data_IF_514784930561
#
_entry.id   IF_514784930561
#
_cell.length_a   1.000
_cell.length_b   1.000
_cell.length_c   1.000
_cell.angle_alpha   90.00
_cell.angle_beta   90.00
_cell.angle_gamma   90.00
#
_symmetry.space_group_name_H-M   'P 1'
#
loop_
_entity.id
_entity.type
_entity.pdbx_description
1 polymer ?
#
# COMPACT_ATOMS: atom_id res chain seq x y z
N UNK A 1 30.01 -21.78 31.54
CA UNK A 1 29.01 -22.56 30.54
C UNK A 1 28.09 -22.25 29.49
N UNK A 2 28.37 -21.93 28.33
CA UNK A 2 26.69 -21.22 27.70
C UNK A 2 26.00 -21.87 27.24
N UNK A 3 24.47 -22.17 28.75
CA UNK A 3 23.87 -23.51 27.93
C UNK A 3 23.21 -23.37 26.35
N UNK A 4 23.12 -22.45 25.72
CA UNK A 4 22.49 -22.46 24.17
C UNK A 4 23.73 -24.00 23.51
N UNK A 5 24.95 -23.11 23.99
CA UNK A 5 25.59 -24.36 22.87
C UNK A 5 25.56 -25.72 22.34
N UNK A 6 24.61 -26.33 23.20
CA UNK A 6 24.15 -28.00 23.42
C UNK A 6 22.95 -27.88 23.03
N UNK A 7 22.01 -27.06 22.92
CA UNK A 7 20.88 -27.42 22.18
C UNK A 7 21.27 -27.70 20.11
N UNK A 8 21.21 -29.30 20.33
CA UNK A 8 20.51 -29.24 18.73
C UNK A 8 19.88 -28.95 18.05
N UNK A 9 19.19 -27.68 17.69
CA UNK A 9 17.82 -27.34 16.79
C UNK A 9 18.18 -28.12 15.49
N UNK A 10 17.04 -29.27 15.31
CA UNK A 10 16.57 -29.23 14.11
C UNK A 10 16.00 -28.42 12.93
N UNK A 11 16.58 -28.40 11.73
CA UNK A 11 15.91 -27.09 10.97
C UNK A 11 14.07 -27.72 10.60
N UNK A 12 13.55 -26.32 11.06
CA UNK A 12 11.92 -27.10 10.86
C UNK A 12 11.88 -26.69 9.13
N UNK A 13 11.19 -26.99 8.43
CA UNK A 13 11.58 -27.34 6.86
C UNK A 13 10.00 -25.93 6.91
N UNK A 14 10.15 -24.65 5.87
CA UNK A 14 9.40 -23.76 5.91
C UNK A 14 7.94 -24.49 5.30
N UNK A 15 7.31 -25.01 5.80
CA UNK A 15 5.89 -25.27 5.52
C UNK A 15 4.89 -24.12 5.73
N UNK A 16 4.42 -23.43 5.17
CA UNK A 16 4.00 -22.22 5.35
C UNK A 16 2.45 -22.47 6.50
N UNK A 17 2.94 -21.76 7.25
CA UNK A 17 1.97 -22.52 8.18
C UNK A 17 0.62 -21.74 8.14
N UNK A 18 -0.58 -22.37 9.01
CA UNK A 18 -1.81 -21.83 8.78
C UNK A 18 -2.00 -20.24 9.57
N UNK A 19 -1.24 -19.93 10.41
CA UNK A 19 -1.12 -18.43 10.85
C UNK A 19 -0.16 -17.51 10.16
N UNK A 20 0.55 -18.09 8.72
CA UNK A 20 1.17 -17.37 7.69
C UNK A 20 0.06 -17.19 6.37
N UNK A 21 -0.42 -18.55 6.36
CA UNK A 21 -1.56 -18.08 5.27
C UNK A 21 -3.01 -17.33 6.15
N UNK A 22 -3.23 -17.74 7.04
CA UNK A 22 -4.49 -16.47 8.16
C UNK A 22 -4.15 -15.13 7.89
N UNK A 23 -2.28 -15.30 8.14
CA UNK A 23 -2.41 -13.18 8.34
C UNK A 23 -2.31 -12.50 6.82
N UNK A 24 -1.48 -13.67 5.89
CA UNK A 24 -1.81 -13.44 4.27
C UNK A 24 -3.35 -12.78 3.71
N UNK A 25 -3.89 -13.88 4.14
CA UNK A 25 -5.61 -13.89 3.68
C UNK A 25 -6.58 -12.82 4.45
N UNK A 26 -5.97 -12.69 5.86
CA UNK A 26 -6.87 -11.01 6.37
C UNK A 26 -5.84 -9.92 5.99
N UNK A 27 -5.03 -9.75 6.29
CA UNK A 27 -3.87 -8.64 5.21
C UNK A 27 -4.46 -8.12 4.10
N UNK A 28 -4.51 -8.81 3.02
CA UNK A 28 -5.32 -9.05 1.81
C UNK A 28 -6.55 -8.24 1.84
N UNK A 29 -7.25 -9.08 2.26
CA UNK A 29 -8.81 -8.68 2.95
C UNK A 29 -9.13 -7.25 3.40
N UNK A 30 -8.33 -7.01 4.40
CA UNK A 30 -8.46 -5.88 5.42
C UNK A 30 -7.91 -4.81 4.01
N UNK A 31 -6.56 -4.45 3.13
CA UNK A 31 -6.17 -4.00 2.38
C UNK A 31 -7.12 -3.59 1.43
N UNK A 32 -8.08 -4.88 0.85
CA UNK A 32 -8.88 -4.36 -0.19
C UNK A 32 -10.29 -3.77 0.35
N UNK A 33 -10.47 -3.85 2.04
CA UNK A 33 -12.00 -2.75 2.24
C UNK A 33 -11.98 -1.59 1.83
N UNK A 34 -12.96 -0.91 1.65
CA UNK A 34 -13.08 0.46 1.31
C UNK A 34 -13.77 0.92 3.15
N UNK A 35 -12.33 1.05 4.30
CA UNK A 35 -12.77 1.18 5.23
C UNK A 35 -13.07 2.99 5.54
N UNK A 36 -12.49 4.09 4.85
CA UNK A 36 -13.19 5.06 4.95
C UNK A 36 -14.71 5.64 4.52
N UNK A 37 -15.93 4.99 3.69
CA UNK A 37 -16.67 5.53 3.19
C UNK A 37 -17.91 5.00 4.09
N UNK A 38 -17.49 4.37 5.17
CA UNK A 38 -18.57 4.37 6.22
C UNK A 38 -18.21 4.83 7.38
N UNK A 39 -18.66 5.79 7.98
CA UNK A 39 -18.51 6.29 9.45
C UNK A 39 -18.31 4.89 10.34
N UNK A 40 -18.62 3.85 10.36
CA UNK A 40 -19.06 2.57 11.08
C UNK A 40 -17.46 2.05 11.60
N UNK A 41 -17.03 1.75 13.00
CA UNK A 41 -15.79 0.77 12.83
C UNK A 41 -16.14 -0.32 12.21
N UNK A 42 -15.14 -1.01 11.29
CA UNK A 42 -15.28 -2.30 10.35
C UNK A 42 -14.76 -3.13 11.83
N UNK A 43 -15.68 -4.31 12.74
CA UNK A 43 -15.73 -5.15 13.28
C UNK A 43 -15.10 -6.15 12.70
N UNK A 44 -13.71 -6.87 13.31
CA UNK A 44 -13.65 -8.45 12.92
C UNK A 44 -14.48 -9.28 14.33
N UNK A 45 -15.07 -10.60 14.08
CA UNK A 45 -15.08 -11.70 14.78
C UNK A 45 -14.31 -12.75 14.27
N UNK A 46 -13.21 -13.31 15.37
CA UNK A 46 -12.53 -14.26 14.70
C UNK A 46 -13.39 -15.63 14.68
N UNK A 47 -14.56 -15.54 14.95
CA UNK A 47 -15.04 -17.19 14.53
C UNK A 47 -15.68 -17.11 12.94
N UNK A 48 -15.94 -16.02 12.84
CA UNK A 48 -16.43 -15.82 11.41
C UNK A 48 -15.27 -15.81 10.52
N UNK A 49 -14.39 -14.93 11.00
CA UNK A 49 -13.42 -15.31 10.11
C UNK A 49 -12.34 -17.05 10.48
N UNK A 50 -12.02 -17.29 11.47
CA UNK A 50 -11.98 -18.81 11.38
C UNK A 50 -12.82 -19.41 10.30
N UNK A 51 -14.23 -19.65 10.42
CA UNK A 51 -15.29 -20.48 9.75
C UNK A 51 -14.68 -19.95 8.38
N UNK A 52 -14.96 -18.81 7.54
CA UNK A 52 -14.11 -18.48 6.39
C UNK A 52 -13.41 -18.33 5.85
N UNK A 53 -12.08 -19.00 6.46
CA UNK A 53 -10.63 -19.37 5.98
C UNK A 53 -10.25 -20.66 6.27
N UNK A 54 -11.37 -21.37 6.79
CA UNK A 54 -11.46 -22.90 7.11
C UNK A 54 -10.09 -23.12 7.94
N UNK A 55 -10.13 -22.68 9.23
CA UNK A 55 -8.76 -22.77 9.98
C UNK A 55 -9.58 -22.95 11.10
N UNK A 56 -8.84 -22.96 12.43
CA UNK A 56 -9.26 -23.19 13.76
C UNK A 56 -9.16 -21.40 14.01
N UNK A 57 -9.59 -21.34 15.52
CA UNK A 57 -9.03 -19.61 15.89
C UNK A 57 -7.98 -19.34 16.46
N UNK A 58 -6.95 -20.21 16.51
CA UNK A 58 -5.89 -19.89 17.12
C UNK A 58 -4.64 -19.29 15.84
N UNK A 59 -4.41 -20.19 14.66
CA UNK A 59 -3.45 -19.26 13.87
C UNK A 59 -4.32 -18.09 13.57
N UNK A 60 -6.02 -17.86 13.66
CA UNK A 60 -6.67 -16.56 13.14
C UNK A 60 -5.86 -15.67 14.28
N UNK A 61 -5.91 -15.39 15.75
CA UNK A 61 -5.70 -14.91 16.33
C UNK A 61 -4.30 -14.72 16.27
N UNK A 62 -3.43 -15.56 15.90
CA UNK A 62 -2.03 -15.09 16.11
C UNK A 62 -1.98 -13.94 14.73
N UNK A 63 -2.63 -14.41 13.93
CA UNK A 63 -2.54 -13.58 12.14
C UNK A 63 -2.94 -11.93 12.78
N UNK A 64 -4.38 -11.93 13.73
CA UNK A 64 -4.65 -10.95 14.29
C UNK A 64 -3.86 -10.01 15.11
N UNK A 65 -3.01 -10.77 16.02
CA UNK A 65 -1.88 -10.35 16.44
C UNK A 65 -0.66 -9.57 15.66
N UNK A 66 -0.43 -10.39 14.90
CA UNK A 66 0.56 -9.24 13.78
C UNK A 66 -0.02 -8.26 13.42
N UNK A 67 -0.98 -8.28 12.93
CA UNK A 67 -1.55 -7.59 11.94
C UNK A 67 -2.26 -6.25 13.18
N UNK A 68 -2.23 -6.63 14.45
CA UNK A 68 -2.17 -5.23 15.58
C UNK A 68 -0.78 -4.59 15.93
N UNK A 69 0.11 -5.88 15.67
CA UNK A 69 1.52 -5.24 16.03
C UNK A 69 1.91 -4.09 14.86
N UNK A 70 1.07 -4.57 13.57
CA UNK A 70 1.47 -3.65 11.97
C UNK A 70 0.43 -2.27 12.10
N UNK A 71 -0.38 -2.16 13.01
CA UNK A 71 -1.48 -1.37 13.32
C UNK A 71 -2.66 -1.13 12.13
N UNK A 72 -2.95 -2.49 11.48
CA UNK A 72 -3.70 -2.50 10.68
C UNK A 72 -5.12 -3.08 11.60
N UNK A 73 -5.06 -3.34 12.82
CA UNK A 73 -6.37 -3.54 13.65
C UNK A 73 -6.27 -3.20 15.11
N UNK A 74 -6.92 -3.21 15.48
CA UNK A 74 -6.99 -2.95 17.44
C UNK A 74 -7.97 -3.46 18.06
N UNK A 75 -7.19 -4.34 19.00
CA UNK A 75 -8.32 -4.79 20.23
C UNK A 75 -8.76 -4.37 21.14
N UNK A 76 -10.13 -4.39 21.33
CA UNK A 76 -10.56 -3.43 22.28
C UNK A 76 -11.54 -4.14 23.58
N UNK A 77 -10.78 -4.20 24.40
CA UNK A 77 -10.94 -5.10 25.79
C UNK A 77 -12.49 -5.41 26.34
N UNK A 78 -12.79 -6.46 25.97
CA UNK A 78 -14.24 -6.74 26.35
C UNK A 78 -15.31 -6.45 24.77
N UNK A 79 -14.83 -5.99 23.97
CA UNK A 79 -15.40 -4.79 22.54
C UNK A 79 -15.44 -6.07 21.32
N UNK A 80 -14.00 -6.80 21.47
CA UNK A 80 -13.67 -7.62 19.86
C UNK A 80 -12.51 -6.33 19.06
N UNK A 81 -12.84 -6.68 18.07
CA UNK A 81 -11.38 -6.53 16.90
C UNK A 81 -11.87 -5.50 16.12
N UNK A 82 -11.40 -4.51 15.47
CA UNK A 82 -11.72 -3.54 14.65
C UNK A 82 -10.68 -3.18 14.10
N UNK A 83 -10.51 -2.92 12.74
CA UNK A 83 -10.07 -2.09 11.84
C UNK A 83 -9.73 -0.73 11.72
N UNK A 84 -8.90 -0.52 11.80
CA UNK A 84 -7.70 1.16 11.97
C UNK A 84 -8.60 1.96 11.45
N UNK A 85 -9.28 2.69 11.21
CA UNK A 85 -8.95 4.40 10.83
C UNK A 85 -7.86 4.79 11.25
N UNK A 86 -7.22 5.97 10.25
CA UNK A 86 -6.47 6.38 10.59
C UNK A 86 -7.17 7.77 10.58
N UNK A 87 -6.71 9.14 11.29
CA UNK A 87 -6.94 10.30 10.96
C UNK A 87 -6.46 11.03 10.11
N UNK A 88 -7.65 12.11 9.73
CA UNK A 88 -6.82 13.41 8.95
C UNK A 88 -5.24 13.45 8.63
N UNK A 89 -4.81 13.72 10.14
CA UNK A 89 -3.15 14.00 10.11
C UNK A 89 -2.80 13.29 10.18
N UNK A 90 -2.68 12.02 10.77
CA UNK A 90 -1.95 10.49 10.02
C UNK A 90 -1.80 10.62 8.94
N UNK A 91 -2.95 10.76 8.23
CA UNK A 91 -2.95 10.17 6.98
C UNK A 91 -2.04 11.16 5.77
N UNK A 92 -1.76 12.34 6.39
CA UNK A 92 -0.83 13.69 6.12
C UNK A 92 0.45 13.15 6.00
N UNK A 93 0.82 12.76 7.01
CA UNK A 93 2.28 12.52 7.60
C UNK A 93 2.26 11.08 6.68
N UNK A 94 1.71 10.28 6.99
CA UNK A 94 2.19 8.92 5.97
C UNK A 94 1.91 8.71 4.69
N UNK A 95 1.77 9.94 3.60
CA UNK A 95 1.91 9.95 2.36
C UNK A 95 2.90 11.34 2.26
N UNK A 96 3.22 11.95 3.52
CA UNK A 96 4.75 12.59 3.20
C UNK A 96 5.63 11.62 3.39
N UNK A 97 5.53 10.51 4.20
CA UNK A 97 6.85 9.97 4.37
C UNK A 97 7.34 8.49 3.32
N UNK A 98 5.18 8.39 2.74
CA UNK A 98 5.39 7.72 1.19
C UNK A 98 6.47 8.53 0.31
N UNK A 99 6.08 9.85 0.10
CA UNK A 99 6.73 10.91 -0.79
C UNK A 99 7.99 10.75 -0.47
N UNK A 100 8.49 10.23 0.55
CA UNK A 100 10.50 10.63 0.83
C UNK A 100 11.09 9.26 0.15
N UNK A 101 9.98 8.18 0.67
CA UNK A 101 10.46 6.65 0.07
C UNK A 101 10.08 6.70 -1.58
N UNK A 102 8.96 6.87 -2.13
CA UNK A 102 8.84 6.59 -3.40
C UNK A 102 9.88 7.57 -4.29
N UNK A 103 10.09 8.90 -4.00
CA UNK A 103 11.04 9.62 -4.52
C UNK A 103 12.37 9.32 -4.78
N UNK A 104 12.90 8.40 -3.43
CA UNK A 104 14.18 7.66 -3.35
C UNK A 104 14.07 6.36 -4.58
N UNK A 105 12.79 6.00 -4.53
CA UNK A 105 13.00 4.33 -5.10
C UNK A 105 12.80 5.07 -6.72
N UNK A 106 12.31 6.01 -6.99
CA UNK A 106 12.55 6.83 -8.26
C UNK A 106 13.70 7.01 -8.81
N UNK A 107 14.66 7.74 -7.71
CA UNK A 107 16.14 7.69 -8.25
C UNK A 107 17.05 6.43 -8.43
N UNK A 108 16.74 5.37 -7.27
CA UNK A 108 17.47 4.50 -7.43
C UNK A 108 17.18 3.41 -9.13
N UNK A 109 15.97 3.67 -9.62
CA UNK A 109 15.43 3.05 -10.55
C UNK A 109 16.40 3.72 -11.65
N UNK A 110 16.34 5.10 -11.68
CA UNK A 110 17.49 5.44 -13.07
C UNK A 110 19.17 5.26 -12.54
N UNK A 111 19.20 4.88 -11.81
CA UNK A 111 20.97 4.66 -11.41
C UNK A 111 21.45 2.99 -11.79
N UNK A 112 20.24 2.13 -11.10
CA UNK A 112 20.56 0.76 -11.12
C UNK A 112 19.31 -0.51 -11.50
N UNK A 113 17.89 0.13 -12.08
CA UNK A 113 17.06 -0.65 -13.20
C UNK A 113 17.92 -1.12 -14.85
N UNK A 114 17.42 -2.14 -14.97
CA UNK A 114 17.82 -2.37 -16.77
C UNK A 114 16.68 -1.31 -17.38
N UNK A 115 17.34 -1.22 -18.72
CA UNK A 115 16.03 -0.58 -19.74
C UNK A 115 15.05 -1.82 -19.89
N UNK A 116 15.16 -2.97 -19.66
CA UNK A 116 13.85 -4.02 -20.01
C UNK A 116 13.08 -3.52 -18.98
N UNK A 117 13.54 -3.32 -17.55
CA UNK A 117 12.40 -3.41 -16.36
C UNK A 117 12.23 -1.93 -16.11
N UNK A 118 12.65 -0.80 -16.77
CA UNK A 118 11.93 0.54 -16.81
C UNK A 118 10.86 0.49 -17.82
N UNK A 119 10.95 0.16 -19.37
CA UNK A 119 10.17 -0.22 -20.22
C UNK A 119 9.15 -0.76 -19.71
N UNK A 120 8.91 -1.67 -18.36
CA UNK A 120 7.66 -2.53 -17.77
C UNK A 120 7.00 -1.42 -17.28
N UNK A 121 7.67 -0.42 -16.78
CA UNK A 121 6.32 0.60 -16.05
C UNK A 121 5.16 1.42 -17.43
N UNK A 122 5.62 1.83 -18.30
CA UNK A 122 4.75 2.44 -19.68
C UNK A 122 3.77 1.84 -19.47
N UNK A 123 3.44 0.19 -20.02
CA UNK A 123 2.44 0.12 -20.16
C UNK A 123 1.49 -0.20 -19.20
N UNK A 124 2.03 0.24 -17.85
CA UNK A 124 0.58 0.13 -16.66
C UNK A 124 -0.34 1.57 -16.95
N UNK A 125 0.45 2.45 -17.28
CA UNK A 125 -0.21 3.94 -17.72
C UNK A 125 -1.05 4.12 -19.22
N UNK A 126 -0.10 3.64 -20.04
CA UNK A 126 -0.62 4.12 -21.56
C UNK A 126 -2.00 3.62 -21.68
N UNK A 127 -2.76 2.71 -20.97
CA UNK A 127 -4.28 2.27 -21.36
C UNK A 127 -5.21 3.75 -20.93
N UNK A 128 -4.80 4.32 -20.08
CA UNK A 128 -5.27 5.61 -19.80
C UNK A 128 -5.07 7.23 -20.30
N UNK A 129 -5.85 7.24 -21.66
CA UNK A 129 -5.64 8.54 -22.26
C UNK A 129 -6.65 8.97 -22.54
N UNK A 130 -6.49 9.90 -23.62
CA UNK A 130 -7.91 10.68 -24.13
C UNK A 130 -9.40 9.82 -24.53
N UNK A 131 -8.75 8.43 -25.02
CA UNK A 131 -9.47 7.74 -25.46
C UNK A 131 -10.23 7.08 -24.46
N UNK A 132 -9.78 6.66 -23.24
CA UNK A 132 -10.04 6.09 -22.27
C UNK A 132 -10.69 6.61 -20.94
N UNK A 133 -11.40 7.32 -21.09
CA UNK A 133 -11.86 8.45 -20.04
C UNK A 133 -11.43 7.68 -18.61
N UNK A 134 -11.14 8.50 -17.54
CA UNK A 134 -10.21 7.66 -16.31
C UNK A 134 -11.91 7.59 -15.32
N UNK A 135 -13.02 8.70 -15.36
CA UNK A 135 -13.84 8.56 -14.70
C UNK A 135 -15.22 8.01 -14.91
N UNK A 136 -15.19 7.82 -16.39
CA UNK A 136 -15.96 5.90 -16.94
C UNK A 136 -15.37 4.53 -16.24
N UNK A 137 -14.04 4.42 -15.82
CA UNK A 137 -13.39 3.28 -15.46
C UNK A 137 -12.08 3.76 -14.43
N UNK A 138 -13.08 4.32 -13.49
CA UNK A 138 -12.25 4.51 -12.41
C UNK A 138 -11.59 3.34 -11.43
N UNK A 139 -12.09 2.43 -11.28
CA UNK A 139 -11.95 1.18 -10.63
C UNK A 139 -10.96 0.41 -11.05
N UNK A 140 -10.69 0.76 -12.48
CA UNK A 140 -9.50 0.21 -13.42
C UNK A 140 -7.90 0.93 -13.41
N UNK A 141 -8.45 2.15 -13.38
CA UNK A 141 -7.54 2.95 -13.08
C UNK A 141 -7.05 3.07 -11.83
N UNK A 142 -7.56 3.10 -10.95
CA UNK A 142 -7.24 2.83 -9.29
C UNK A 142 -6.33 1.60 -9.07
N UNK A 143 -6.91 0.46 -9.71
CA UNK A 143 -5.89 -0.68 -9.61
C UNK A 143 -4.13 -0.58 -10.42
N UNK A 144 -4.68 0.53 -11.78
CA UNK A 144 -3.05 0.53 -12.73
C UNK A 144 -2.51 1.36 -11.55
N UNK A 145 -3.00 2.36 -11.13
CA UNK A 145 -2.43 3.66 -10.53
C UNK A 145 -1.67 2.87 -9.01
N UNK A 146 -2.30 1.52 -8.59
CA UNK A 146 -1.50 1.18 -7.15
C UNK A 146 -0.77 -0.20 -7.86
N UNK A 147 -0.78 -0.31 -9.25
CA UNK A 147 -0.23 -1.10 -9.44
C UNK A 147 1.23 -0.50 -9.86
N UNK A 148 1.05 0.77 -10.49
CA UNK A 148 2.14 1.42 -10.70
C UNK A 148 3.00 2.04 -9.79
N UNK A 149 2.52 2.05 -8.74
CA UNK A 149 3.82 2.74 -7.30
C UNK A 149 4.01 1.66 -6.66
N UNK A 150 3.30 0.50 -6.92
CA UNK A 150 4.56 -0.91 -6.29
C UNK A 150 5.43 -1.25 -7.17
N UNK A 151 5.11 -1.13 -8.29
CA UNK A 151 6.02 -1.30 -9.25
C UNK A 151 7.33 -0.50 -8.72
N UNK A 152 7.23 0.98 -9.14
CA UNK A 152 8.41 1.95 -8.58
C UNK A 152 8.89 1.33 -7.28
N UNK A 153 8.63 1.18 -6.38
CA UNK A 153 9.01 0.27 -4.92
C UNK A 153 9.98 -0.76 -5.71
N UNK A 154 9.05 -1.93 -6.27
CA UNK A 154 9.53 -3.05 -6.64
C UNK A 154 10.96 -2.63 -7.66
N UNK A 155 11.12 -1.59 -8.61
CA UNK A 155 11.88 -1.76 -9.53
C UNK A 155 13.17 -1.16 -8.85
N UNK A 156 13.33 -0.39 -7.93
CA UNK A 156 14.27 0.22 -7.18
C UNK A 156 15.11 -0.65 -6.65
N UNK A 157 14.77 -2.08 -6.56
CA UNK A 157 15.82 -3.15 -5.81
C UNK A 157 15.87 -3.58 -4.12
N UNK A 158 15.68 -2.28 -3.74
CA UNK A 158 15.60 -1.84 -2.57
C UNK A 158 14.81 -2.70 -1.57
N UNK A 159 14.71 -3.87 -0.86
CA UNK A 159 14.20 -4.95 0.22
C UNK A 159 13.84 -3.18 1.34
N UNK A 160 14.55 -2.57 1.73
CA UNK A 160 14.40 -2.10 3.12
C UNK A 160 12.90 -0.74 2.44
N UNK A 161 12.96 -0.10 1.11
CA UNK A 161 11.90 0.53 0.58
C UNK A 161 10.81 -0.41 0.47
N UNK A 162 10.74 -1.12 0.00
CA UNK A 162 9.77 -2.25 0.03
C UNK A 162 9.30 -2.60 1.31
N UNK A 163 9.65 -2.78 2.16
CA UNK A 163 9.34 -3.57 3.90
C UNK A 163 8.48 -2.24 4.03
N UNK A 164 9.17 -0.76 4.41
CA UNK A 164 9.05 0.49 4.75
C UNK A 164 7.44 1.08 4.05
N UNK A 165 7.06 0.58 2.84
CA UNK A 165 6.40 1.05 2.19
C UNK A 165 4.76 0.15 2.06
N UNK A 166 5.24 -0.98 2.78
CA UNK A 166 4.01 -1.71 2.50
C UNK A 166 3.08 -1.76 3.74
N UNK A 167 3.29 -1.27 4.27
CA UNK A 167 1.89 -1.10 6.02
C UNK A 167 1.18 0.73 5.44
N UNK A 168 2.21 1.44 4.58
CA UNK A 168 1.77 2.68 4.05
C UNK A 168 0.79 2.48 2.70
N UNK A 169 1.68 1.30 2.07
CA UNK A 169 0.67 1.81 1.02
C UNK A 169 -0.95 0.79 1.06
N UNK A 170 -0.91 0.44 2.29
CA UNK A 170 -2.50 -0.41 2.68
C UNK A 170 -3.60 1.07 2.40
N UNK A 171 -2.90 2.15 3.88
CA UNK A 171 -3.63 3.15 4.24
C UNK A 171 -3.81 4.00 2.72
N UNK A 172 -3.00 4.69 2.18
CA UNK A 172 -2.63 5.19 1.11
C UNK A 172 -3.41 4.76 -0.57
N UNK A 173 -3.88 3.65 -0.40
CA UNK A 173 -5.03 2.59 -1.17
C UNK A 173 -5.71 3.46 -1.15
N UNK A 174 -6.63 2.86 0.10
CA UNK A 174 -7.73 3.35 0.40
C UNK A 174 -8.47 4.95 0.24
N UNK A 175 -7.42 5.65 0.80
CA UNK A 175 -7.44 7.10 0.54
C UNK A 175 -7.67 7.33 -0.61
N UNK A 176 -6.91 7.26 -1.63
CA UNK A 176 -7.10 7.30 -3.29
C UNK A 176 -7.88 6.81 -3.89
N UNK A 177 -8.79 5.27 -3.60
CA UNK A 177 -10.20 5.32 -4.15
C UNK A 177 -11.18 6.04 -3.70
N UNK A 178 -11.55 6.84 -2.61
CA UNK A 178 -12.42 7.88 -2.26
C UNK A 178 -12.12 9.42 -2.86
N UNK A 179 -10.56 9.75 -2.98
CA UNK A 179 -10.24 10.81 -3.59
C UNK A 179 -9.89 10.71 -5.23
N UNK A 180 -9.97 9.70 -5.73
CA UNK A 180 -9.18 9.95 -7.46
C UNK A 180 -10.17 10.19 -8.29
N UNK A 181 -11.37 9.75 -7.97
CA UNK A 181 -12.97 10.10 -8.99
C UNK A 181 -12.93 11.62 -8.98
N UNK A 182 -12.35 12.48 -7.80
CA UNK A 182 -12.91 13.72 -7.44
C UNK A 182 -11.81 14.97 -8.09
N UNK A 183 -12.23 16.13 -8.54
CA UNK A 183 -11.51 17.36 -9.10
C UNK A 183 -10.30 17.07 -10.25
N UNK A 184 -10.95 16.12 -11.16
CA UNK A 184 -9.92 15.85 -12.36
C UNK A 184 -8.56 15.39 -11.63
N UNK A 185 -8.85 14.75 -10.47
CA UNK A 185 -7.34 13.82 -10.12
C UNK A 185 -6.89 12.69 -10.61
N UNK A 186 -7.93 11.91 -11.22
CA UNK A 186 -7.74 10.20 -12.21
C UNK A 186 -6.86 11.15 -13.61
N UNK A 187 -7.33 12.12 -14.15
CA UNK A 187 -6.41 13.34 -15.60
C UNK A 187 -5.25 13.66 -14.90
N UNK A 188 -4.70 14.29 -13.66
CA UNK A 188 -4.02 14.88 -13.48
C UNK A 188 -2.84 13.75 -12.97
N UNK A 189 -3.43 13.03 -12.04
CA UNK A 189 -2.65 11.74 -11.98
C UNK A 189 -1.89 10.79 -13.02
N UNK A 190 -2.50 10.67 -14.40
CA UNK A 190 -2.11 10.49 -15.04
C UNK A 190 -0.75 10.91 -15.80
N UNK A 191 -1.21 12.21 -16.02
CA UNK A 191 0.08 12.98 -16.66
C UNK A 191 1.13 12.74 -16.05
N UNK A 192 0.87 13.11 -14.76
CA UNK A 192 1.80 12.61 -13.88
C UNK A 192 2.96 11.39 -13.91
N UNK A 193 2.02 10.74 -13.90
CA UNK A 193 2.68 8.82 -13.82
C UNK A 193 3.47 8.88 -14.86
N UNK A 194 2.91 9.83 -16.51
CA UNK A 194 4.05 9.55 -17.59
C UNK A 194 5.18 10.47 -17.45
N UNK A 195 4.64 11.82 -17.12
CA UNK A 195 5.56 12.80 -16.80
C UNK A 195 6.94 11.91 -15.91
N UNK A 196 6.70 10.93 -14.79
CA UNK A 196 7.29 9.98 -13.68
C UNK A 196 8.41 8.82 -14.62
N UNK A 197 7.29 8.03 -15.37
CA UNK A 197 7.86 7.79 -16.50
C UNK A 197 8.97 8.04 -17.64
N UNK A 198 8.54 8.88 -18.13
CA UNK A 198 9.35 9.56 -19.01
C UNK A 198 11.10 9.84 -18.58
N UNK A 199 10.57 10.40 -17.48
CA UNK A 199 12.05 11.35 -16.56
C UNK A 199 13.25 9.75 -16.19
N UNK A 200 12.25 8.58 -15.88
CA UNK A 200 12.96 7.07 -15.49
C UNK A 200 13.46 6.81 -16.96
N UNK A 201 13.10 6.50 -17.85
CA UNK A 201 13.21 6.02 -19.05
C UNK A 201 14.54 7.01 -19.98
N UNK A 202 14.26 8.25 -19.65
CA UNK A 202 15.67 9.45 -19.96
C UNK A 202 16.69 9.34 -19.07
N UNK A 203 16.41 8.22 -18.08
CA UNK A 203 17.71 8.60 -16.93
C UNK A 203 17.68 9.45 -15.82
N UNK A 204 17.18 10.90 -16.05
CA UNK A 204 16.92 12.09 -15.32
C UNK A 204 16.47 11.56 -14.28
N UNK A 205 17.38 11.56 -13.13
CA UNK A 205 17.45 11.18 -11.76
C UNK A 205 16.71 12.23 -11.06
N UNK A 206 17.29 13.39 -11.54
CA UNK A 206 16.78 14.52 -10.25
C UNK A 206 15.07 15.02 -10.70
N UNK A 207 15.03 14.74 -12.08
CA UNK A 207 13.90 15.13 -12.13
C UNK A 207 12.56 13.95 -12.07
N UNK A 208 13.16 12.73 -12.33
CA UNK A 208 12.09 11.20 -11.71
C UNK A 208 12.05 11.69 -10.02
N UNK A 209 12.84 12.00 -9.13
CA UNK A 209 13.04 12.21 -8.33
C UNK A 209 12.22 13.38 -7.44
N UNK A 210 12.25 14.24 -8.06
CA UNK A 210 11.80 15.72 -7.83
C UNK A 210 10.08 15.45 -8.71
N UNK A 211 9.38 14.93 -9.94
CA UNK A 211 8.06 14.40 -10.33
C UNK A 211 7.07 13.49 -9.51
N UNK A 212 8.46 12.17 -8.86
CA UNK A 212 7.92 11.33 -8.02
C UNK A 212 7.12 11.97 -6.31
N UNK A 213 8.31 12.60 -5.95
CA UNK A 213 8.04 13.64 -4.27
C UNK A 213 6.32 14.39 -4.94
N UNK A 214 6.79 15.27 -5.64
CA UNK A 214 5.89 15.98 -6.08
C UNK A 214 4.00 15.87 -6.46
N UNK A 215 3.86 14.81 -7.20
CA UNK A 215 3.07 13.59 -7.53
C UNK A 215 2.46 13.61 -6.08
N UNK A 216 3.15 12.55 -5.13
CA UNK A 216 2.71 12.34 -4.50
C UNK A 216 2.44 13.01 -3.08
N UNK A 217 3.14 14.37 -2.70
CA UNK A 217 2.89 15.24 -1.78
C UNK A 217 1.54 15.97 -2.34
N UNK A 218 1.09 15.78 -3.84
CA UNK A 218 -0.39 16.72 -4.20
C UNK A 218 -1.47 16.00 -3.69
N UNK A 219 -1.10 14.35 -3.27
CA UNK A 219 -2.25 13.96 -2.42
C UNK A 219 -2.03 14.45 -0.88
N UNK A 220 -1.16 14.72 -0.28
CA UNK A 220 -1.15 15.02 0.91
C UNK A 220 -1.74 16.29 1.02
N UNK A 221 -1.51 17.19 -0.20
CA UNK A 221 -2.17 18.30 0.09
C UNK A 221 -3.89 18.32 -0.02
N UNK A 222 -4.26 17.53 -1.26
CA UNK A 222 -5.88 17.14 -1.25
C UNK A 222 -6.25 17.15 0.34
N UNK A 223 -5.39 15.88 0.52
CA UNK A 223 -6.08 14.98 2.33
C UNK A 223 -6.10 16.32 3.16
N UNK A 224 -5.06 17.21 3.17
CA UNK A 224 -4.92 18.72 3.71
C UNK A 224 -6.23 19.44 3.72
N UNK A 225 -6.60 20.02 2.52
CA UNK A 225 -7.68 20.68 2.00
C UNK A 225 -9.17 20.72 2.40
N UNK A 226 -8.93 18.89 1.99
CA UNK A 226 -10.44 18.30 1.85
C UNK A 226 -10.87 17.32 2.88
N UNK A 227 -9.72 16.88 3.42
CA UNK A 227 -9.99 15.76 4.05
C UNK A 227 -11.27 15.64 5.20
N UNK A 228 -11.36 16.56 6.08
CA UNK A 228 -12.63 17.02 7.13
C UNK A 228 -14.13 16.29 6.32
N UNK A 229 -13.95 16.00 5.04
CA UNK A 229 -15.06 15.58 4.29
C UNK A 229 -15.45 13.96 4.29
N UNK A 230 -14.08 13.56 4.51
CA UNK A 230 -13.87 11.64 4.93
C UNK A 230 -13.18 11.08 5.54
N UNK A 231 -12.80 12.10 6.54
CA UNK A 231 -11.61 11.42 8.21
C UNK A 231 -12.64 12.40 8.99
N UNK A 232 -13.41 11.59 9.82
CA UNK A 232 -13.55 12.49 11.23
C UNK A 232 -12.92 12.13 12.14
#
# INVERSE_FOLDING_TARGET
MNPVSDLVIERVAPEETYKSKAYTALKSAITNMDIYSSSEPAWLDERQLSERLGVSRTPVREALAMLEQEGFVKSLPRRGIIVVKKTKREIVEMVQAWAALESMAARLITLNSSDEAIKSLRPLMEGFGEAHKPREHLGEYSSANIAFHQAIIRLSGSKMLADMTDNLLLHVRGIRQITIGRDNRAERSIQDHLGIIGAIEQRDTERAERLSREHTLGLAAYVEQYGDRFFD
#
